data_IF_048422919270
#
_entry.id   IF_048422919270
#
_cell.length_a   1.000
_cell.length_b   1.000
_cell.length_c   1.000
_cell.angle_alpha   90.00
_cell.angle_beta   90.00
_cell.angle_gamma   90.00
#
_symmetry.space_group_name_H-M   'P 1'
#
loop_
_entity.id
_entity.type
_entity.pdbx_description
1 polymer ?
#
# COMPACT_ATOMS: atom_id res chain seq x y z
N UNK A 1 -22.31 -13.30 30.63
CA UNK A 1 -23.22 -13.29 29.37
C UNK A 1 -21.81 -12.28 28.56
N UNK A 2 -21.42 -12.88 27.61
CA UNK A 2 -19.93 -12.01 27.32
C UNK A 2 -20.65 -10.87 26.20
N UNK A 3 -19.83 -10.08 26.86
CA UNK A 3 -19.61 -9.01 25.31
C UNK A 3 -19.87 -9.37 24.01
N UNK A 4 -18.95 -10.08 23.47
CA UNK A 4 -19.18 -10.84 22.20
C UNK A 4 -20.78 -11.40 21.69
N UNK A 5 -21.16 -11.78 22.91
CA UNK A 5 -22.56 -12.97 22.86
C UNK A 5 -23.53 -11.71 22.41
N UNK A 6 -23.41 -10.14 22.90
CA UNK A 6 -24.18 -9.08 22.88
C UNK A 6 -23.94 -8.52 21.48
N UNK A 7 -22.68 -8.10 20.82
CA UNK A 7 -22.99 -8.16 19.23
C UNK A 7 -23.48 -8.92 18.50
N UNK A 8 -23.48 -10.12 18.56
CA UNK A 8 -24.03 -11.44 17.60
C UNK A 8 -25.48 -10.70 18.05
N UNK A 9 -26.00 -10.71 18.83
CA UNK A 9 -27.69 -10.71 19.29
C UNK A 9 -27.73 -9.43 18.50
N UNK A 10 -27.08 -8.14 18.42
CA UNK A 10 -27.50 -7.22 18.01
C UNK A 10 -27.20 -6.56 16.24
N UNK A 11 -26.64 -7.94 16.17
CA UNK A 11 -26.15 -7.97 14.70
C UNK A 11 -25.15 -6.80 14.38
N UNK A 12 -24.56 -6.38 15.27
CA UNK A 12 -22.92 -5.68 14.98
C UNK A 12 -21.49 -6.66 14.48
N UNK A 13 -21.44 -6.12 12.93
CA UNK A 13 -20.32 -6.12 12.63
C UNK A 13 -19.11 -5.69 12.87
N UNK A 14 -17.90 -6.15 13.53
CA UNK A 14 -16.73 -5.63 14.12
C UNK A 14 -15.47 -6.00 12.96
N UNK A 15 -14.68 -5.04 12.36
CA UNK A 15 -13.94 -4.64 11.71
C UNK A 15 -12.99 -4.19 12.80
N UNK A 16 -11.87 -4.97 12.56
CA UNK A 16 -10.51 -4.79 13.58
C UNK A 16 -9.28 -4.58 12.47
N UNK A 17 -8.00 -3.86 13.38
CA UNK A 17 -6.77 -4.10 12.54
C UNK A 17 -5.92 -4.08 13.59
N UNK A 18 -5.41 -5.23 13.61
CA UNK A 18 -4.12 -5.85 14.47
C UNK A 18 -2.75 -4.76 14.19
N UNK A 19 -2.03 -4.04 15.22
CA UNK A 19 -1.36 -3.09 14.61
C UNK A 19 -0.17 -3.78 15.72
N UNK A 20 1.18 -3.80 14.87
CA UNK A 20 2.19 -5.01 15.46
C UNK A 20 1.55 -6.24 15.49
N UNK A 21 2.92 -7.18 15.91
CA UNK A 21 2.77 -8.67 16.04
C UNK A 21 2.78 -9.33 17.77
N UNK A 22 2.31 -7.97 17.95
CA UNK A 22 2.08 -8.57 19.43
C UNK A 22 0.96 -7.80 20.15
N UNK A 23 0.07 -7.96 18.70
CA UNK A 23 -1.76 -7.64 18.83
C UNK A 23 -2.42 -8.58 19.18
N UNK A 24 -3.26 -7.98 20.02
CA UNK A 24 -4.32 -8.83 21.31
C UNK A 24 -4.65 -10.33 19.80
N UNK A 25 -4.73 -11.71 20.70
CA UNK A 25 -4.72 -13.18 19.52
C UNK A 25 -6.54 -12.45 19.41
N UNK A 26 -7.55 -12.07 20.79
CA UNK A 26 -8.84 -11.87 21.08
C UNK A 26 -9.73 -11.27 19.29
N UNK A 27 -8.95 -10.58 18.69
CA UNK A 27 -9.37 -9.54 17.45
C UNK A 27 -9.84 -10.50 16.38
N UNK A 28 -8.76 -11.74 16.73
CA UNK A 28 -9.29 -13.18 15.59
C UNK A 28 -10.77 -13.39 15.84
N UNK A 29 -10.89 -13.35 17.46
CA UNK A 29 -12.35 -13.97 17.83
C UNK A 29 -13.39 -13.03 17.24
N UNK A 30 -12.83 -11.69 17.53
CA UNK A 30 -14.28 -10.94 17.73
C UNK A 30 -14.97 -10.79 16.26
N UNK A 31 -13.99 -10.61 15.17
CA UNK A 31 -14.28 -10.13 14.02
C UNK A 31 -14.64 -11.60 13.32
N UNK A 32 -14.29 -12.53 13.76
CA UNK A 32 -15.22 -14.01 12.97
C UNK A 32 -15.92 -14.32 13.32
N UNK A 33 -16.71 -13.57 14.54
CA UNK A 33 -17.58 -14.10 14.93
C UNK A 33 -18.49 -13.34 15.16
N UNK A 34 -18.26 -12.18 14.44
CA UNK A 34 -18.96 -11.04 13.90
C UNK A 34 -19.49 -10.58 12.40
N UNK A 35 -18.90 -11.27 11.87
CA UNK A 35 -18.10 -11.81 10.58
C UNK A 35 -17.61 -10.39 9.84
N UNK A 36 -16.90 -9.53 11.15
CA UNK A 36 -16.05 -8.59 10.44
C UNK A 36 -14.80 -9.08 9.53
N UNK A 37 -13.78 -8.08 9.36
CA UNK A 37 -12.87 -8.14 8.58
C UNK A 37 -11.63 -8.02 9.82
N UNK A 38 -10.79 -8.91 9.68
CA UNK A 38 -9.01 -8.38 10.36
C UNK A 38 -8.13 -8.26 9.39
N UNK A 39 -7.36 -7.21 9.55
CA UNK A 39 -6.09 -6.46 9.00
C UNK A 39 -5.11 -6.62 10.12
N UNK A 40 -4.25 -7.09 9.09
CA UNK A 40 -2.32 -7.23 10.58
C UNK A 40 -1.30 -6.13 9.91
N UNK A 41 -0.85 -5.10 10.40
CA UNK A 41 0.05 -4.31 10.17
C UNK A 41 1.17 -5.08 11.12
N UNK A 42 1.95 -6.23 10.46
CA UNK A 42 3.60 -6.53 11.19
C UNK A 42 4.11 -5.51 11.12
N UNK A 43 5.24 -5.77 12.22
CA UNK A 43 6.24 -4.57 12.54
C UNK A 43 7.49 -4.59 11.10
N UNK A 44 6.77 -5.77 10.33
CA UNK A 44 8.08 -5.68 8.95
C UNK A 44 7.39 -4.14 8.41
N UNK A 45 8.59 -3.60 7.73
CA UNK A 45 8.49 -2.55 7.39
C UNK A 45 7.79 -2.17 5.89
N UNK A 46 7.51 -3.48 5.32
CA UNK A 46 6.87 -3.92 4.17
C UNK A 46 5.66 -4.07 4.18
N UNK A 47 4.67 -3.92 5.24
CA UNK A 47 3.60 -4.71 5.70
C UNK A 47 2.66 -3.30 5.62
N UNK A 48 1.63 -4.06 5.19
CA UNK A 48 0.72 -2.70 4.45
C UNK A 48 -0.40 -2.44 4.64
N UNK A 49 -0.80 -3.41 5.57
CA UNK A 49 -2.46 -3.85 6.65
C UNK A 49 -2.69 -2.73 7.31
N UNK A 50 -2.09 -1.79 7.46
CA UNK A 50 -2.84 -0.76 8.29
C UNK A 50 -3.58 0.55 6.98
N UNK A 51 -2.62 0.28 5.72
CA UNK A 51 -3.02 0.93 4.64
C UNK A 51 -4.40 -0.18 3.86
N UNK A 52 -4.38 -1.22 3.72
CA UNK A 52 -4.91 -2.19 3.44
C UNK A 52 -6.70 -2.00 3.98
N UNK A 53 -6.73 -2.02 5.50
CA UNK A 53 -7.38 -1.53 6.20
C UNK A 53 -8.43 -0.01 6.15
N UNK A 54 -7.56 0.67 5.62
CA UNK A 54 -8.10 1.92 5.32
C UNK A 54 -8.74 2.72 4.13
N UNK A 55 -8.04 1.60 3.34
CA UNK A 55 -8.88 1.38 1.91
C UNK A 55 -9.88 0.71 1.74
N UNK A 56 -9.64 -0.62 2.45
CA UNK A 56 -11.41 -1.21 2.56
C UNK A 56 -12.57 -0.71 3.52
N UNK A 57 -12.18 0.17 4.09
CA UNK A 57 -13.27 1.01 4.99
C UNK A 57 -13.63 2.33 4.34
N UNK A 58 -12.44 2.73 3.81
CA UNK A 58 -13.08 4.16 2.68
C UNK A 58 -14.02 4.05 2.07
N UNK A 59 -14.93 3.01 1.29
CA UNK A 59 -16.07 2.79 0.55
C UNK A 59 -17.37 3.10 1.04
N UNK A 60 -16.99 3.51 2.49
CA UNK A 60 -18.97 3.67 3.02
C UNK A 60 -19.39 5.58 2.93
N UNK A 61 -18.22 6.13 2.32
CA UNK A 61 -18.86 7.86 1.90
C UNK A 61 -18.81 7.30 0.09
N UNK A 62 -20.02 8.46 0.24
CA UNK A 62 -19.93 8.84 -1.33
C UNK A 62 -19.05 9.19 -2.10
N UNK A 63 -18.11 9.44 -1.78
CA UNK A 63 -17.21 9.83 -2.70
C UNK A 63 -17.50 9.57 -3.90
N UNK A 64 -17.04 10.35 -5.40
CA UNK A 64 -17.59 10.19 -6.66
C UNK A 64 -15.89 8.95 -6.77
N UNK A 65 -16.35 8.39 -7.77
CA UNK A 65 -15.09 7.30 -7.87
C UNK A 65 -13.77 8.73 -8.48
N UNK A 66 -13.91 9.77 -9.08
CA UNK A 66 -13.06 10.86 -9.10
C UNK A 66 -12.21 11.74 -8.08
N UNK A 67 -12.76 11.16 -6.86
CA UNK A 67 -12.06 11.93 -5.54
C UNK A 67 -11.26 10.88 -4.83
N UNK A 68 -11.05 9.95 -5.27
CA UNK A 68 -10.28 8.49 -4.39
C UNK A 68 -9.20 8.03 -5.08
N UNK A 69 -8.13 8.35 -4.04
CA UNK A 69 -6.90 8.61 -4.23
C UNK A 69 -6.49 7.06 -4.96
N UNK A 70 -5.62 6.28 -5.92
CA UNK A 70 -5.28 5.64 -6.29
C UNK A 70 -3.52 5.06 -5.99
N UNK A 71 -3.43 3.89 -5.05
CA UNK A 71 -2.20 3.82 -4.68
C UNK A 71 -1.64 2.76 -6.11
N UNK A 72 -0.39 3.26 -6.52
CA UNK A 72 0.31 3.20 -7.69
C UNK A 72 1.54 1.91 -7.03
N UNK A 73 2.51 2.32 -6.57
CA UNK A 73 2.91 1.70 -5.72
C UNK A 73 3.35 1.80 -4.16
N UNK A 74 3.86 0.83 -3.39
CA UNK A 74 3.86 0.82 -2.28
C UNK A 74 5.04 -0.59 -1.81
N UNK A 75 6.27 0.37 -1.76
CA UNK A 75 7.48 -0.45 -1.48
C UNK A 75 8.35 -0.21 -0.44
N UNK A 76 9.54 -1.02 -0.16
CA UNK A 76 10.60 -0.45 1.02
C UNK A 76 11.86 -0.84 0.04
N UNK A 77 12.16 0.22 0.34
CA UNK A 77 14.38 0.30 -0.17
C UNK A 77 14.65 0.46 1.09
N UNK A 78 15.52 -1.53 1.41
CA UNK A 78 16.38 -1.20 2.43
C UNK A 78 17.74 -0.64 2.08
N UNK A 79 18.17 -0.06 2.57
CA UNK A 79 19.91 0.36 2.96
C UNK A 79 20.78 0.09 3.75
N UNK A 80 21.67 -1.03 3.83
CA UNK A 80 22.58 -1.25 4.20
C UNK A 80 24.25 -0.14 4.58
N UNK A 81 24.64 -0.62 5.30
CA UNK A 81 25.99 -0.06 6.02
C UNK A 81 26.82 0.04 4.29
N UNK A 82 27.13 1.49 4.02
CA UNK A 82 27.59 1.65 2.92
C UNK A 82 26.99 1.74 1.30
N UNK A 83 25.84 0.97 1.73
CA UNK A 83 24.74 1.48 0.23
C UNK A 83 24.69 3.20 0.22
N UNK A 84 24.60 2.87 -1.60
CA UNK A 84 24.66 4.78 -1.74
C UNK A 84 23.37 5.34 -2.70
N UNK A 85 22.73 4.38 -3.44
CA UNK A 85 21.62 4.18 -4.05
C UNK A 85 20.56 3.11 -4.11
N UNK A 86 19.25 3.53 -4.07
CA UNK A 86 18.68 2.48 -4.91
C UNK A 86 17.86 3.39 -5.81
N UNK A 87 17.67 2.16 -6.55
CA UNK A 87 16.59 2.92 -8.12
C UNK A 87 15.47 1.91 -8.40
N UNK A 88 14.29 2.60 -8.23
CA UNK A 88 13.20 1.64 -8.96
C UNK A 88 12.26 3.00 -9.82
N UNK A 89 11.38 2.10 -10.16
CA UNK A 89 10.53 2.93 -11.24
C UNK A 89 8.58 2.57 -10.93
N UNK A 90 7.90 3.26 -11.53
CA UNK A 90 6.52 2.91 -11.45
C UNK A 90 5.98 3.37 -12.90
N UNK A 91 4.52 2.25 -13.48
CA UNK A 91 4.30 2.62 -14.88
C UNK A 91 2.70 3.69 -14.35
N UNK A 92 2.26 4.54 -14.53
CA UNK A 92 1.56 5.19 -14.91
C UNK A 92 0.42 5.41 -15.97
N UNK A 93 -0.47 4.88 -16.19
CA UNK A 93 -1.31 4.74 -17.29
C UNK A 93 -2.21 5.97 -17.59
N UNK A 94 -2.95 6.00 -19.31
CA UNK A 94 -4.25 7.21 -19.09
C UNK A 94 -4.73 7.66 -18.18
N UNK A 95 -5.39 6.40 -17.30
CA UNK A 95 -6.31 6.62 -16.50
C UNK A 95 -6.15 7.41 -15.56
N UNK A 96 -4.88 7.48 -14.83
CA UNK A 96 -4.61 8.21 -13.51
C UNK A 96 -3.69 9.43 -13.93
N UNK A 97 -3.38 10.02 -13.18
CA UNK A 97 -2.25 11.54 -13.16
C UNK A 97 -2.39 12.55 -12.28
N UNK A 98 -3.72 12.82 -12.53
CA UNK A 98 -3.82 14.19 -11.36
C UNK A 98 -3.33 13.79 -9.62
N UNK A 99 -3.06 15.10 -9.75
CA UNK A 99 -2.28 15.12 -8.53
C UNK A 99 -1.33 14.11 -7.93
N UNK A 100 -0.52 13.73 -9.04
CA UNK A 100 0.38 12.11 -8.52
C UNK A 100 1.83 13.00 -7.97
N UNK A 101 1.51 12.13 -6.27
CA UNK A 101 2.82 12.28 -5.60
C UNK A 101 3.34 11.18 -5.21
N UNK A 102 4.66 11.01 -5.17
CA UNK A 102 5.93 10.94 -4.84
C UNK A 102 6.29 10.97 -3.31
N UNK A 103 5.76 10.45 -2.22
CA UNK A 103 6.56 9.77 -0.78
C UNK A 103 7.45 9.02 -0.65
N UNK A 104 8.64 9.60 0.11
CA UNK A 104 9.35 8.79 0.39
C UNK A 104 9.41 9.25 1.85
N UNK A 105 9.29 7.91 2.67
CA UNK A 105 9.78 8.09 4.23
C UNK A 105 10.76 7.11 4.53
N UNK A 106 11.39 7.75 5.66
CA UNK A 106 12.72 6.68 6.04
C UNK A 106 13.00 7.31 7.35
N UNK A 107 13.70 6.04 7.98
CA UNK A 107 13.92 5.72 9.14
C UNK A 107 14.93 5.85 9.67
N UNK A 108 15.84 7.33 9.69
CA UNK A 108 17.10 7.89 10.07
C UNK A 108 16.66 8.71 10.44
N UNK A 109 18.13 9.06 11.59
CA UNK A 109 18.12 10.29 12.08
C UNK A 109 18.44 11.28 11.05
N UNK A 110 17.75 12.64 11.38
CA UNK A 110 18.09 13.59 9.94
C UNK A 110 19.69 14.30 10.04
N UNK A 111 20.44 14.05 9.03
CA UNK A 111 21.70 14.97 9.18
C UNK A 111 21.26 16.38 9.65
N UNK A 112 22.82 17.18 9.91
CA UNK A 112 22.00 18.37 9.96
C UNK A 112 21.91 19.30 9.25
N UNK A 113 20.93 19.82 9.46
CA UNK A 113 19.38 20.46 8.28
C UNK A 113 19.31 20.06 7.22
N UNK A 114 19.63 18.62 7.09
CA UNK A 114 18.58 18.37 5.65
C UNK A 114 17.98 16.49 5.52
N UNK A 115 17.25 16.13 4.71
CA UNK A 115 17.24 15.28 4.76
C UNK A 115 18.53 14.06 4.74
N UNK A 116 17.68 12.66 5.19
CA UNK A 116 18.69 11.56 5.11
C UNK A 116 19.02 11.01 3.85
N UNK A 117 18.03 11.25 2.97
CA UNK A 117 18.06 10.99 1.63
C UNK A 117 17.59 12.03 0.91
N UNK A 118 17.90 12.06 -0.55
CA UNK A 118 17.64 13.08 -1.83
C UNK A 118 16.95 12.03 -2.60
N UNK A 119 16.20 12.41 -3.43
CA UNK A 119 15.21 11.96 -4.02
C UNK A 119 15.33 12.36 -5.88
N UNK A 120 15.46 11.88 -6.50
CA UNK A 120 15.03 12.32 -7.77
C UNK A 120 14.17 11.40 -8.86
N UNK A 121 13.07 12.27 -9.30
CA UNK A 121 12.20 11.54 -10.04
C UNK A 121 12.23 12.00 -11.74
N UNK A 122 12.13 10.79 -12.33
CA UNK A 122 12.16 11.30 -13.95
C UNK A 122 10.87 10.54 -14.96
N UNK A 123 10.55 11.92 -15.37
CA UNK A 123 8.99 11.47 -16.09
C UNK A 123 9.46 10.49 -17.35
N UNK A 124 8.31 9.99 -18.12
CA UNK A 124 9.00 9.29 -19.30
C UNK A 124 9.36 10.45 -20.39
N UNK A 125 9.19 11.47 -20.61
CA UNK A 125 9.53 12.01 -21.84
C UNK A 125 10.86 12.69 -21.47
N UNK A 126 11.26 12.62 -19.61
CA UNK A 126 12.87 12.59 -19.74
C UNK A 126 13.04 14.17 -18.58
N UNK A 127 11.76 14.53 -18.43
CA UNK A 127 12.02 15.69 -17.58
C UNK A 127 12.83 14.85 -15.89
N UNK A 128 13.58 16.08 -15.29
CA UNK A 128 13.75 15.38 -13.89
C UNK A 128 12.81 16.27 -12.70
N UNK A 129 12.81 15.93 -12.12
CA UNK A 129 12.45 16.58 -10.56
C UNK A 129 13.55 16.66 -9.77
N UNK A 130 13.75 17.28 -8.69
CA UNK A 130 14.96 16.84 -7.60
C UNK A 130 14.76 18.07 -6.83
N UNK A 131 15.81 18.12 -5.56
CA UNK A 131 15.70 18.78 -4.47
C UNK A 131 15.79 20.44 -4.83
N UNK A 132 15.99 21.01 -5.89
CA UNK A 132 16.14 22.41 -6.39
C UNK A 132 14.67 22.45 -7.36
N UNK A 133 13.65 21.38 -7.29
CA UNK A 133 12.48 21.86 -7.83
C UNK A 133 11.56 22.28 -7.27
N UNK A 134 10.59 23.31 -7.55
CA UNK A 134 9.46 23.99 -7.02
C UNK A 134 8.89 22.80 -5.99
N UNK A 135 8.47 22.06 -6.46
CA UNK A 135 7.50 20.43 -6.69
C UNK A 135 8.30 19.65 -5.72
N UNK A 136 9.35 19.76 -5.07
CA UNK A 136 9.98 19.08 -3.79
C UNK A 136 9.69 19.85 -2.31
N UNK A 137 9.25 18.74 -1.63
CA UNK A 137 9.55 19.62 -0.83
C UNK A 137 10.11 18.25 0.45
N UNK A 138 11.45 18.87 1.25
CA UNK A 138 11.94 18.41 2.32
C UNK A 138 10.77 18.10 3.97
N UNK A 139 10.16 17.68 4.22
CA UNK A 139 9.57 17.38 5.47
C UNK A 139 10.60 16.73 6.57
N UNK A 140 11.41 17.50 7.43
CA UNK A 140 12.28 17.16 8.09
C UNK A 140 11.63 16.95 9.35
N UNK A 141 10.91 17.32 9.92
CA UNK A 141 9.65 16.64 10.61
C UNK A 141 9.26 15.75 10.73
N UNK A 142 8.62 14.97 9.54
CA UNK A 142 8.06 13.71 9.53
C UNK A 142 9.03 13.02 8.66
N UNK A 143 10.30 13.10 8.83
CA UNK A 143 11.63 12.53 8.24
C UNK A 143 11.08 12.01 6.71
N UNK A 144 10.69 13.06 5.86
CA UNK A 144 9.67 12.22 4.51
C UNK A 144 10.01 13.36 3.36
N UNK A 145 10.46 12.81 2.23
CA UNK A 145 10.27 14.23 1.10
C UNK A 145 9.01 13.55 0.20
N UNK A 146 8.62 14.86 -0.43
CA UNK A 146 7.63 14.69 -1.31
C UNK A 146 7.62 15.17 -2.57
N UNK A 147 7.30 14.61 -3.87
CA UNK A 147 7.36 15.38 -4.71
C UNK A 147 6.28 15.34 -5.51
N UNK A 148 5.86 16.40 -5.94
CA UNK A 148 4.22 16.81 -6.34
C UNK A 148 3.90 16.98 -7.51
N UNK A 149 4.22 15.65 -8.79
CA UNK A 149 3.95 16.03 -9.90
C UNK A 149 2.79 16.98 -10.86
N UNK A 150 3.18 18.36 -11.78
CA UNK A 150 2.24 19.58 -11.70
C UNK A 150 1.33 18.57 -12.62
N UNK A 151 0.38 19.35 -12.97
CA UNK A 151 -1.31 18.94 -13.70
C UNK A 151 -1.18 17.49 -13.94
N UNK A 152 -1.29 17.02 -14.92
CA UNK A 152 -1.78 15.55 -15.11
C UNK A 152 -0.35 14.73 -15.60
N UNK A 153 0.28 13.66 -15.01
CA UNK A 153 1.47 13.20 -15.33
C UNK A 153 0.98 12.60 -16.23
N UNK A 154 2.46 12.66 -16.61
CA UNK A 154 2.65 12.01 -17.95
C UNK A 154 2.46 10.29 -17.94
N UNK A 155 1.38 9.62 -19.37
CA UNK A 155 1.32 8.00 -18.96
C UNK A 155 2.46 7.41 -19.33
N UNK A 156 3.41 6.65 -19.15
CA UNK A 156 4.02 5.37 -19.25
C UNK A 156 4.69 5.73 -17.95
N UNK A 157 6.25 4.89 -17.53
CA UNK A 157 7.29 4.85 -16.63
C UNK A 157 8.13 6.28 -16.69
N UNK A 158 7.88 6.18 -15.27
CA UNK A 158 8.55 7.39 -14.23
C UNK A 158 9.55 6.28 -13.43
N UNK A 159 10.54 6.87 -13.55
CA UNK A 159 11.49 6.29 -12.82
C UNK A 159 12.49 7.36 -11.43
N UNK A 160 12.22 6.78 -10.33
CA UNK A 160 13.15 7.06 -9.28
C UNK A 160 14.39 6.55 -8.53
N UNK A 161 15.41 7.62 -8.30
CA UNK A 161 16.59 7.24 -7.40
C UNK A 161 16.33 7.78 -5.99
N UNK A 162 16.48 6.75 -5.73
CA UNK A 162 16.80 7.08 -3.87
C UNK A 162 18.45 7.57 -3.47
N UNK A 163 18.76 8.75 -3.07
CA UNK A 163 20.38 8.40 -2.89
C UNK A 163 20.52 8.65 -1.34
N UNK A 164 21.32 7.80 -0.88
CA UNK A 164 21.39 7.93 0.62
C UNK A 164 22.67 9.08 1.02
N UNK A 165 22.05 9.81 1.76
CA UNK A 165 23.09 11.02 2.25
C UNK A 165 24.38 10.60 3.57
N UNK A 166 23.67 9.52 4.21
CA UNK A 166 24.24 8.91 5.37
C UNK A 166 24.96 7.32 5.40
N UNK A 167 25.58 6.91 4.89
CA UNK A 167 26.19 5.25 4.11
C UNK A 167 26.64 4.85 5.59
N UNK A 168 26.53 5.33 6.97
CA UNK A 168 27.12 4.58 7.79
C UNK A 168 26.24 4.24 8.50
N UNK A 169 24.97 4.40 8.38
CA UNK A 169 23.47 3.65 9.70
C UNK A 169 23.18 2.90 8.11
N UNK A 170 22.51 1.44 8.67
CA UNK A 170 21.55 0.95 8.03
C UNK A 170 19.88 1.67 8.23
N UNK A 171 19.20 1.62 7.10
CA UNK A 171 17.99 2.03 7.70
C UNK A 171 16.76 2.14 6.50
N UNK A 172 15.63 1.84 6.65
CA UNK A 172 14.64 1.65 5.30
C UNK A 172 14.07 2.81 5.01
N UNK A 173 13.63 2.98 3.64
CA UNK A 173 12.69 4.44 3.05
C UNK A 173 11.48 3.60 2.60
N UNK A 174 10.12 4.15 3.06
CA UNK A 174 9.12 3.61 2.46
C UNK A 174 8.52 4.82 1.24
N UNK A 175 8.54 3.69 0.24
CA UNK A 175 8.01 4.43 -1.14
C UNK A 175 6.88 4.45 -1.25
N UNK A 176 6.36 5.44 -0.95
CA UNK A 176 4.52 5.65 -1.57
C UNK A 176 4.14 6.48 -2.72
N UNK A 177 3.97 5.87 -4.13
CA UNK A 177 3.71 6.32 -5.03
C UNK A 177 1.79 6.17 -5.44
N UNK A 178 1.03 7.25 -5.22
CA UNK A 178 -0.22 7.57 -5.94
C UNK A 178 -0.46 8.27 -6.72
N UNK A 179 -1.90 8.40 -6.78
CA UNK A 179 -2.17 9.01 -7.91
C UNK A 179 -3.96 9.51 -7.85
N UNK A 180 -4.61 10.25 -8.60
CA UNK A 180 -6.30 10.34 -8.64
C UNK A 180 -6.36 10.14 -10.21
N UNK A 181 -7.54 9.41 -10.49
CA UNK A 181 -8.14 9.95 -11.71
C UNK A 181 -7.60 10.82 -12.82
N UNK A 182 -7.46 10.53 -13.83
CA UNK A 182 -6.61 11.72 -14.58
C UNK A 182 -7.78 12.55 -15.29
N UNK A 183 -8.95 12.20 -15.56
CA UNK A 183 -10.52 13.08 -15.75
C UNK A 183 -11.69 12.48 -15.60
N UNK A 184 -12.48 12.80 -14.93
CA UNK A 184 -14.07 12.74 -14.69
C UNK A 184 -14.42 12.06 -15.66
N UNK A 185 -15.41 10.87 -15.36
CA UNK A 185 -15.49 9.96 -16.37
C UNK A 185 -14.66 8.67 -16.35
N UNK A 186 -13.39 8.67 -16.33
CA UNK A 186 -12.45 7.53 -16.60
C UNK A 186 -12.45 6.63 -15.85
N UNK A 187 -12.64 5.36 -15.96
CA UNK A 187 -12.55 4.05 -15.29
C UNK A 187 -11.15 3.62 -15.32
N UNK A 188 -10.15 3.98 -14.08
CA UNK A 188 -8.72 3.05 -13.32
C UNK A 188 -9.15 1.97 -13.68
N UNK A 189 -7.94 0.76 -13.57
CA UNK A 189 -7.62 -0.33 -12.72
C UNK A 189 -7.76 -0.35 -11.43
N UNK A 190 -8.55 -1.09 -10.75
CA UNK A 190 -8.81 -1.48 -9.34
C UNK A 190 -8.54 -2.57 -9.13
N UNK A 191 -7.79 -3.07 -8.47
CA UNK A 191 -7.84 -4.52 -7.49
C UNK A 191 -8.22 -4.76 -6.51
N UNK A 192 -9.11 -5.71 -6.17
CA UNK A 192 -9.57 -5.83 -4.51
C UNK A 192 -9.24 -7.06 -4.41
N UNK A 193 -8.56 -7.25 -2.86
CA UNK A 193 -8.06 -8.43 -2.69
C UNK A 193 -8.88 -8.72 -1.38
N UNK A 194 -9.06 -10.26 -0.92
CA UNK A 194 -9.87 -10.80 -0.13
C UNK A 194 -9.19 -12.24 0.41
N UNK A 195 -9.35 -12.29 1.76
CA UNK A 195 -9.07 -14.14 2.09
C UNK A 195 -9.99 -14.16 2.85
N UNK A 196 -10.49 -15.62 2.31
CA UNK A 196 -11.79 -16.58 2.32
C UNK A 196 -11.08 -17.82 3.21
N UNK A 197 -11.79 -17.43 4.61
CA UNK A 197 -10.93 -18.98 5.47
C UNK A 197 -12.34 -19.19 6.59
N UNK A 198 -12.80 -20.03 6.78
CA UNK A 198 -14.03 -20.04 7.97
C UNK A 198 -12.81 -20.69 9.53
N UNK A 199 -12.21 -19.88 10.12
CA UNK A 199 -11.43 -19.72 11.11
C UNK A 199 -10.34 -19.87 10.83
N UNK A 200 -9.24 -18.55 10.85
CA UNK A 200 -8.09 -18.48 10.94
C UNK A 200 -7.78 -19.06 12.58
N UNK A 201 -7.31 -20.41 12.61
CA UNK A 201 -7.34 -20.86 14.10
C UNK A 201 -5.72 -21.84 13.87
N UNK A 202 -4.65 -21.53 14.71
CA UNK A 202 -3.48 -21.99 14.42
C UNK A 202 -3.39 -23.76 14.48
N UNK A 203 -5.48 -24.36 15.55
CA UNK A 203 -5.24 -25.84 15.45
C UNK A 203 -5.77 -26.43 14.18
N UNK A 204 -5.88 -26.05 13.40
CA UNK A 204 -6.59 -26.89 11.97
C UNK A 204 -6.36 -27.21 10.86
N UNK A 205 -4.92 -26.72 10.53
CA UNK A 205 -4.57 -26.90 8.88
C UNK A 205 -5.50 -26.95 8.06
N UNK A 206 -6.08 -25.76 8.06
CA UNK A 206 -7.10 -25.34 7.55
C UNK A 206 -6.92 -24.49 6.12
N UNK A 207 -7.03 -24.59 4.63
CA UNK A 207 -6.55 -23.59 3.84
C UNK A 207 -7.37 -22.38 3.77
N UNK A 208 -6.17 -21.23 3.56
CA UNK A 208 -6.63 -20.54 3.84
C UNK A 208 -6.82 -19.80 2.24
N UNK A 209 -7.94 -19.57 1.18
CA UNK A 209 -7.69 -19.37 -0.01
C UNK A 209 -8.10 -17.50 -0.04
N UNK A 210 -6.80 -17.21 -0.93
CA UNK A 210 -6.54 -16.04 -0.98
C UNK A 210 -7.35 -15.57 -2.76
N UNK A 211 -8.38 -14.89 -2.59
CA UNK A 211 -9.16 -14.26 -3.77
C UNK A 211 -8.30 -12.80 -4.37
N UNK A 212 -8.30 -12.13 -5.74
CA UNK A 212 -8.24 -10.81 -6.22
C UNK A 212 -9.34 -10.63 -7.08
N UNK A 213 -9.82 -9.68 -7.32
CA UNK A 213 -10.62 -8.85 -8.01
C UNK A 213 -10.05 -8.00 -9.25
N UNK A 214 -9.82 -8.08 -10.23
CA UNK A 214 -8.64 -7.14 -11.09
C UNK A 214 -9.87 -6.42 -11.59
N UNK A 215 -10.83 -5.35 -11.98
CA UNK A 215 -11.35 -4.79 -12.66
C UNK A 215 -11.54 -3.19 -13.14
N UNK A 216 -12.07 -2.92 -14.60
CA UNK A 216 -11.96 -1.47 -14.64
C UNK A 216 -13.34 -1.53 -14.99
N UNK A 217 -13.90 -0.44 -14.02
CA UNK A 217 -15.72 -0.06 -14.03
C UNK A 217 -16.42 -1.72 -13.51
N UNK A 218 -17.05 -1.96 -14.67
CA UNK A 218 -17.73 -3.54 -14.16
C UNK A 218 -17.21 -4.72 -14.89
N UNK A 219 -16.09 -4.46 -15.65
CA UNK A 219 -15.38 -5.55 -16.57
C UNK A 219 -14.49 -5.96 -15.58
N UNK A 220 -13.99 -7.30 -15.62
CA UNK A 220 -12.78 -7.83 -15.44
C UNK A 220 -11.94 -7.55 -16.67
N UNK A 221 -10.40 -7.38 -16.04
CA UNK A 221 -9.09 -7.09 -16.74
C UNK A 221 -8.66 -8.73 -16.88
N UNK A 222 -8.83 -9.59 -17.62
CA UNK A 222 -8.39 -10.28 -18.13
C UNK A 222 -7.04 -10.75 -18.60
N UNK A 223 -6.28 -11.46 -18.16
CA UNK A 223 -4.75 -11.53 -18.81
C UNK A 223 -3.74 -11.15 -17.79
N UNK A 224 -3.87 -10.81 -16.46
CA UNK A 224 -3.41 -10.06 -15.80
C UNK A 224 -2.78 -10.92 -14.62
N UNK A 225 -1.41 -10.84 -14.28
CA UNK A 225 -0.89 -11.81 -13.34
C UNK A 225 -0.72 -10.78 -12.11
N UNK A 226 -1.22 -11.17 -11.06
CA UNK A 226 -1.55 -11.02 -9.87
C UNK A 226 -0.57 -12.42 -9.18
N UNK A 227 0.21 -11.37 -8.13
CA UNK A 227 1.17 -11.77 -6.92
C UNK A 227 0.47 -11.09 -5.72
N UNK A 228 0.35 -12.22 -4.93
CA UNK A 228 -0.88 -12.12 -3.87
C UNK A 228 0.54 -11.93 -2.66
N UNK A 229 0.96 -11.02 -1.43
CA UNK A 229 1.66 -11.09 -0.54
C UNK A 229 1.20 -11.59 0.73
N UNK A 230 1.08 -13.05 1.24
CA UNK A 230 0.74 -13.32 2.23
C UNK A 230 1.77 -13.40 3.74
N UNK A 231 1.28 -12.39 4.70
CA UNK A 231 2.17 -12.08 6.03
C UNK A 231 1.40 -12.89 6.78
N UNK A 232 2.25 -13.13 7.96
CA UNK A 232 1.75 -13.87 9.22
C UNK A 232 2.55 -13.39 10.35
N UNK A 233 2.24 -13.42 11.65
CA UNK A 233 2.59 -12.53 12.70
C UNK A 233 4.11 -13.03 13.16
N UNK A 234 4.73 -14.13 12.79
CA UNK A 234 5.62 -14.66 13.26
C UNK A 234 6.55 -15.40 12.26
N UNK A 235 5.92 -15.22 11.11
CA UNK A 235 6.98 -16.12 9.65
C UNK A 235 7.06 -15.01 8.09
N UNK A 236 7.95 -15.72 7.43
CA UNK A 236 8.52 -15.03 6.36
C UNK A 236 6.87 -14.65 5.29
N UNK A 237 7.06 -13.78 5.06
CA UNK A 237 5.95 -13.51 3.78
C UNK A 237 6.16 -14.40 2.41
N UNK A 238 4.67 -14.92 2.08
CA UNK A 238 4.91 -16.46 1.12
C UNK A 238 4.16 -15.50 0.16
N UNK A 239 4.83 -15.13 -1.19
CA UNK A 239 4.47 -14.81 -2.77
C UNK A 239 3.48 -15.83 -3.04
N UNK A 240 2.32 -15.76 -3.73
CA UNK A 240 1.58 -16.60 -4.36
C UNK A 240 1.18 -15.86 -5.23
N UNK A 241 1.34 -16.55 -6.71
CA UNK A 241 0.87 -16.31 -7.69
C UNK A 241 -0.79 -16.42 -8.19
N UNK A 242 -1.61 -15.86 -8.29
CA UNK A 242 -3.02 -15.90 -7.85
C UNK A 242 -3.41 -16.43 -9.47
N UNK A 243 -4.43 -17.51 -9.64
CA UNK A 243 -4.49 -18.34 -10.79
C UNK A 243 -5.60 -17.51 -11.62
N UNK A 244 -5.71 -16.95 -12.73
CA UNK A 244 -7.07 -16.19 -13.32
C UNK A 244 -7.53 -17.42 -14.19
N UNK A 245 -8.35 -17.92 -13.42
CA UNK A 245 -9.42 -18.82 -13.62
C UNK A 245 -11.17 -18.03 -13.82
N UNK A 246 -11.22 -16.79 -14.12
CA UNK A 246 -12.52 -16.73 -14.13
C UNK A 246 -13.11 -17.00 -12.56
N UNK A 247 -12.98 -17.48 -11.66
CA UNK A 247 -13.81 -18.12 -10.17
C UNK A 247 -14.42 -16.44 -9.97
N UNK A 248 -14.23 -15.42 -10.56
CA UNK A 248 -14.90 -14.04 -9.66
C UNK A 248 -16.05 -13.56 -9.71
N UNK A 249 -17.05 -14.77 -10.08
CA UNK A 249 -18.38 -14.59 -10.51
C UNK A 249 -19.37 -14.36 -9.25
#
# INVERSE_FOLDING_TARGET
MSMLDEYIRNDVTIDAVAITTAASPNLVELTTSTGGRLYLQTDSPSSTGLRDALNANSGGAAISDFGTRVQLQLAVAVFGVGDRRMQGSVVIDETVGRLTTFEFTYFHPNPPGRAAVSITVTSPSGQTFHRFSQVYEDDLAFKKVIIRIPDIAEPGEWRYVIYNQDTTVAHDVIVSIASYLSQEGVDPIIISSFLCGLRIGVDNNKEVVVYADVRRRFFPVVGSTVIATVETPIGVPVELQLNDNGAGM
#
